data_IF_011951398052
#
_entry.id   IF_011951398052
#
_cell.length_a   1.000
_cell.length_b   1.000
_cell.length_c   1.000
_cell.angle_alpha   90.00
_cell.angle_beta   90.00
_cell.angle_gamma   90.00
#
_symmetry.space_group_name_H-M   'P 1'
#
loop_
_entity.id
_entity.type
_entity.pdbx_description
1 polymer ?
#
# COMPACT_ATOMS: atom_id res chain seq x y z
N UNK A 1 -4.46 34.64 -73.08
CA UNK A 1 -3.90 35.66 -73.39
C UNK A 1 -4.29 37.27 -72.28
N UNK A 2 -3.86 37.75 -71.90
CA UNK A 2 -4.03 38.76 -71.44
C UNK A 2 -5.03 38.87 -69.85
N UNK A 3 -4.19 39.08 -68.71
CA UNK A 3 -3.40 40.05 -67.97
C UNK A 3 -4.54 41.34 -66.98
N UNK A 4 -4.04 41.35 -65.98
CA UNK A 4 -4.17 42.03 -64.92
C UNK A 4 -5.43 42.21 -64.89
N UNK A 5 -5.95 43.89 -63.45
CA UNK A 5 -4.93 43.67 -62.61
C UNK A 5 -5.68 44.17 -61.46
N UNK A 6 -5.14 43.52 -59.89
CA UNK A 6 -4.97 44.21 -58.97
C UNK A 6 -5.62 45.40 -58.10
N UNK A 7 -5.84 45.28 -57.15
CA UNK A 7 -6.04 46.04 -55.98
C UNK A 7 -6.41 47.44 -55.26
N UNK A 8 -7.04 47.16 -54.16
CA UNK A 8 -7.12 48.29 -53.04
C UNK A 8 -8.79 49.36 -52.68
N UNK A 9 -9.20 48.85 -51.77
CA UNK A 9 -9.87 49.44 -51.02
C UNK A 9 -9.51 48.66 -49.50
N UNK A 10 -8.81 49.52 -48.55
CA UNK A 10 -9.34 48.34 -47.15
C UNK A 10 -10.33 49.75 -46.53
N UNK A 11 -10.74 49.46 -45.82
CA UNK A 11 -11.82 49.95 -44.89
C UNK A 11 -11.64 49.73 -43.38
N UNK A 12 -10.96 50.51 -42.68
CA UNK A 12 -10.70 49.86 -41.18
C UNK A 12 -11.62 50.74 -40.74
N UNK A 13 -13.06 49.39 -40.13
CA UNK A 13 -14.18 49.30 -39.19
C UNK A 13 -13.75 49.15 -37.73
N UNK A 14 -13.83 49.94 -37.36
CA UNK A 14 -13.45 49.68 -35.52
C UNK A 14 -14.40 48.78 -34.95
N UNK A 15 -13.76 47.60 -34.46
CA UNK A 15 -14.17 46.44 -34.17
C UNK A 15 -13.50 46.99 -31.92
N UNK A 16 -14.64 47.32 -31.45
CA UNK A 16 -14.89 47.72 -29.64
C UNK A 16 -15.08 45.75 -29.06
N UNK A 17 -13.30 46.09 -28.69
CA UNK A 17 -13.35 45.06 -27.42
C UNK A 17 -14.28 45.49 -26.46
N UNK A 18 -15.03 44.52 -25.69
CA UNK A 18 -15.53 44.81 -24.45
C UNK A 18 -15.25 43.84 -23.78
N UNK A 19 -14.35 44.57 -22.91
CA UNK A 19 -13.71 43.64 -21.76
C UNK A 19 -14.56 43.41 -20.32
N UNK A 20 -15.25 42.72 -19.98
CA UNK A 20 -15.98 42.89 -18.59
C UNK A 20 -15.33 41.85 -17.74
N UNK A 21 -14.30 41.94 -16.97
CA UNK A 21 -14.32 41.69 -15.68
C UNK A 21 -15.26 41.12 -15.03
N UNK A 22 -15.97 39.89 -14.22
CA UNK A 22 -16.87 40.27 -12.89
C UNK A 22 -16.03 39.57 -12.02
N UNK A 23 -15.21 39.80 -11.32
CA UNK A 23 -14.94 39.25 -9.95
C UNK A 23 -16.00 38.89 -9.23
N UNK A 24 -16.19 37.58 -8.66
CA UNK A 24 -16.89 36.84 -7.62
C UNK A 24 -17.02 35.54 -7.07
N UNK A 25 -15.74 35.25 -6.24
CA UNK A 25 -15.89 34.32 -4.96
C UNK A 25 -14.73 32.93 -6.06
N UNK A 26 -13.89 33.09 -5.72
CA UNK A 26 -12.57 32.82 -4.48
C UNK A 26 -13.42 31.78 -3.94
N UNK A 27 -13.28 30.51 -4.43
CA UNK A 27 -13.69 29.39 -3.42
C UNK A 27 -12.71 27.75 -4.30
N UNK A 28 -11.33 28.22 -4.32
CA UNK A 28 -10.47 27.48 -4.47
C UNK A 28 -10.70 26.67 -3.31
N UNK A 29 -11.45 25.16 -2.74
CA UNK A 29 -11.17 24.58 -1.96
C UNK A 29 -10.22 24.24 -1.19
N UNK A 30 -9.84 25.01 0.18
CA UNK A 30 -8.22 24.40 0.44
C UNK A 30 -7.95 22.79 -0.53
N UNK A 31 -7.36 22.84 -0.52
CA UNK A 31 -6.29 21.82 -0.65
C UNK A 31 -5.56 21.29 0.78
N UNK A 32 -6.79 20.48 1.76
CA UNK A 32 -6.60 19.81 2.78
C UNK A 32 -5.55 19.07 2.22
N UNK A 33 -3.82 19.68 3.16
CA UNK A 33 -3.23 18.63 2.64
C UNK A 33 -3.11 17.46 4.15
N UNK A 34 -3.22 16.52 3.21
CA UNK A 34 -3.25 15.35 3.93
C UNK A 34 -2.00 15.28 4.58
N UNK A 35 -2.31 15.03 5.79
CA UNK A 35 -1.16 14.81 6.91
C UNK A 35 -1.08 13.32 6.13
N UNK A 36 0.06 12.69 5.90
CA UNK A 36 0.07 11.34 5.20
C UNK A 36 0.66 10.77 6.58
N UNK A 37 0.02 9.64 7.62
CA UNK A 37 1.20 9.51 8.32
C UNK A 37 2.27 7.90 7.65
N UNK A 38 3.38 8.57 7.79
CA UNK A 38 4.76 8.10 7.75
C UNK A 38 5.13 6.75 7.91
N UNK A 39 4.94 5.89 7.27
CA UNK A 39 5.18 4.71 8.12
C UNK A 39 7.02 4.64 7.83
N UNK A 40 7.82 4.17 9.17
CA UNK A 40 9.09 4.08 8.96
C UNK A 40 9.19 2.39 9.40
N UNK A 41 9.19 1.94 8.28
CA UNK A 41 9.67 0.19 8.42
C UNK A 41 11.21 0.22 8.78
N UNK A 42 11.59 -0.92 9.75
CA UNK A 42 12.85 -0.72 10.12
C UNK A 42 13.20 -1.69 9.46
N UNK A 43 13.16 -3.24 9.85
CA UNK A 43 13.69 -4.22 9.52
C UNK A 43 12.26 -4.82 8.87
N UNK A 44 13.02 -5.68 7.73
CA UNK A 44 12.15 -6.93 7.26
C UNK A 44 13.40 -8.06 7.42
N UNK A 45 13.18 -9.09 8.49
CA UNK A 45 13.47 -10.44 8.41
C UNK A 45 13.25 -11.65 7.76
N UNK A 46 13.50 -12.57 7.29
CA UNK A 46 12.80 -13.67 6.98
C UNK A 46 14.46 -15.12 7.85
N UNK A 47 13.47 -15.90 8.48
CA UNK A 47 13.69 -16.83 9.15
C UNK A 47 12.80 -18.08 9.52
N UNK A 48 13.81 -19.55 9.52
CA UNK A 48 13.12 -20.33 9.47
C UNK A 48 12.68 -20.81 10.98
N UNK A 49 11.73 -20.98 11.27
CA UNK A 49 11.23 -21.62 12.74
C UNK A 49 11.10 -22.61 13.09
N UNK A 50 12.45 -23.15 14.34
CA UNK A 50 13.09 -24.15 14.48
C UNK A 50 11.85 -25.35 15.06
N UNK A 51 11.88 -26.82 14.69
CA UNK A 51 11.47 -27.60 14.97
C UNK A 51 9.77 -27.73 13.96
N UNK A 52 8.99 -26.78 13.43
CA UNK A 52 8.08 -26.77 12.59
C UNK A 52 8.25 -26.48 11.21
N UNK A 53 9.45 -25.78 10.97
CA UNK A 53 9.69 -25.76 9.45
C UNK A 53 9.03 -24.66 9.08
N UNK A 54 8.58 -24.14 9.36
CA UNK A 54 7.74 -22.54 9.23
C UNK A 54 8.91 -21.43 8.33
N UNK A 55 8.26 -21.01 7.38
CA UNK A 55 8.87 -19.57 7.03
C UNK A 55 8.46 -18.40 7.40
N UNK A 56 9.21 -17.71 8.69
CA UNK A 56 8.44 -16.58 8.94
C UNK A 56 9.16 -14.95 8.43
N UNK A 57 8.21 -14.43 7.70
CA UNK A 57 8.80 -13.14 7.47
C UNK A 57 8.20 -12.18 8.42
N UNK A 58 9.52 -11.63 9.48
CA UNK A 58 9.03 -10.49 10.92
C UNK A 58 9.45 -9.13 10.05
N UNK A 59 8.62 -8.47 10.15
CA UNK A 59 8.23 -6.68 9.87
C UNK A 59 8.64 -6.08 11.58
N UNK A 60 9.55 -5.32 11.42
CA UNK A 60 9.76 -4.22 12.31
C UNK A 60 8.91 -3.35 11.53
N UNK A 61 8.67 -2.27 12.20
CA UNK A 61 7.93 -0.95 12.00
C UNK A 61 7.76 -0.16 12.83
N UNK A 62 7.49 1.27 12.80
CA UNK A 62 6.96 2.53 13.80
C UNK A 62 6.58 3.75 12.94
N UNK A 63 5.40 3.81 13.08
CA UNK A 63 4.51 5.24 12.87
C UNK A 63 5.42 6.53 13.08
N UNK A 64 5.10 7.20 12.49
CA UNK A 64 5.56 8.73 12.34
C UNK A 64 4.90 9.83 11.91
N UNK A 65 4.23 10.91 13.25
CA UNK A 65 3.25 11.93 12.29
C UNK A 65 4.45 13.05 12.02
N UNK A 66 4.01 13.68 10.70
CA UNK A 66 4.72 14.82 10.57
C UNK A 66 4.02 15.56 10.87
N UNK A 67 4.55 16.95 11.38
CA UNK A 67 3.36 17.80 12.36
C UNK A 67 3.57 19.00 11.26
N UNK A 68 2.79 19.10 10.47
CA UNK A 68 2.91 19.89 9.69
C UNK A 68 1.66 21.10 10.38
N UNK A 69 1.93 22.01 10.99
CA UNK A 69 0.45 23.09 11.52
C UNK A 69 0.17 22.98 12.74
N UNK A 70 1.00 22.73 13.94
CA UNK A 70 0.59 23.04 15.29
C UNK A 70 -0.16 22.37 16.39
N UNK A 71 -1.27 21.35 15.84
CA UNK A 71 -2.39 20.98 16.60
C UNK A 71 -1.69 19.81 17.24
N UNK A 72 -1.96 19.26 18.57
CA UNK A 72 -1.89 17.98 18.76
C UNK A 72 -2.91 16.86 18.11
N UNK A 73 -2.55 16.18 17.47
CA UNK A 73 -2.88 14.96 16.97
C UNK A 73 -2.92 14.13 17.37
N UNK A 74 -3.52 13.22 18.07
CA UNK A 74 -4.06 11.74 18.42
C UNK A 74 -2.27 10.98 18.45
N UNK A 75 -1.83 10.62 18.90
CA UNK A 75 -0.12 9.80 19.47
C UNK A 75 -1.17 8.56 19.07
N UNK A 76 -2.20 8.29 18.12
CA UNK A 76 -3.00 7.49 18.04
C UNK A 76 -3.16 7.17 16.82
N UNK A 77 -3.10 6.15 15.80
CA UNK A 77 -3.67 5.58 14.54
C UNK A 77 -5.24 3.99 14.70
N UNK A 78 -5.88 4.75 14.29
CA UNK A 78 -7.19 3.59 13.99
C UNK A 78 -7.10 2.79 12.61
N UNK A 79 -7.32 1.77 12.72
CA UNK A 79 -7.81 0.83 11.37
C UNK A 79 -6.33 0.92 10.22
N UNK A 80 -5.28 0.96 10.67
CA UNK A 80 -4.13 0.25 9.75
C UNK A 80 -4.30 -0.97 9.47
N UNK A 81 -3.90 -0.98 8.13
CA UNK A 81 -3.60 -1.87 7.33
C UNK A 81 -2.98 -2.09 6.78
N UNK A 82 -2.19 -3.51 7.07
CA UNK A 82 -0.83 -4.00 6.19
C UNK A 82 -1.13 -5.17 5.33
N UNK A 83 -0.51 -5.03 3.86
CA UNK A 83 -0.72 -5.66 2.59
C UNK A 83 0.67 -6.62 2.77
N UNK A 84 0.83 -7.89 3.04
CA UNK A 84 2.15 -8.51 2.11
C UNK A 84 1.93 -9.11 0.84
N UNK A 85 3.04 -8.79 0.21
CA UNK A 85 3.06 -9.50 -1.47
C UNK A 85 4.29 -10.16 -1.39
N UNK A 86 4.96 -11.90 -1.75
CA UNK A 86 5.55 -12.26 -1.64
C UNK A 86 5.98 -13.20 -3.04
N UNK A 87 6.87 -12.82 -3.12
CA UNK A 87 7.23 -13.59 -4.82
C UNK A 87 8.32 -14.54 -4.46
N UNK A 88 8.61 -16.24 -4.84
CA UNK A 88 9.36 -16.48 -5.02
C UNK A 88 9.43 -17.59 -6.34
N UNK A 89 10.49 -18.07 -6.17
CA UNK A 89 10.98 -18.80 -7.72
C UNK A 89 11.95 -17.97 -8.97
N UNK A 90 11.83 -18.05 -9.87
CA UNK A 90 13.51 -17.47 -11.02
C UNK A 90 12.42 -17.57 -12.21
N UNK A 91 13.54 -16.50 -12.94
CA UNK A 91 12.49 -16.73 -14.60
C UNK A 91 12.89 -18.05 -15.22
N UNK A 92 13.76 -19.15 -14.50
CA UNK A 92 13.45 -20.37 -15.02
C UNK A 92 12.79 -21.12 -14.36
N UNK A 93 12.52 -21.20 -13.06
CA UNK A 93 11.82 -22.33 -12.36
C UNK A 93 9.92 -21.59 -12.53
N UNK A 94 10.16 -20.24 -13.19
CA UNK A 94 8.43 -19.64 -12.75
C UNK A 94 8.41 -18.77 -11.80
N UNK A 95 7.44 -17.90 -11.35
CA UNK A 95 7.09 -16.97 -10.52
C UNK A 95 6.00 -17.41 -9.92
N UNK A 96 5.82 -17.39 -8.07
CA UNK A 96 4.88 -17.52 -7.56
C UNK A 96 4.31 -16.50 -6.60
N UNK A 97 3.28 -15.99 -6.42
CA UNK A 97 2.59 -14.90 -5.59
C UNK A 97 2.08 -15.57 -4.88
N UNK A 98 2.65 -14.91 -3.28
CA UNK A 98 1.52 -14.99 -1.74
C UNK A 98 1.45 -14.16 -1.71
N UNK A 99 0.18 -13.74 -1.28
CA UNK A 99 -0.50 -12.64 -0.39
C UNK A 99 -1.14 -13.26 0.42
N UNK A 100 -0.79 -12.04 1.73
CA UNK A 100 -1.76 -11.78 2.82
C UNK A 100 -1.82 -10.26 3.28
N UNK A 101 -2.94 -10.36 3.96
CA UNK A 101 -3.20 -8.89 4.38
C UNK A 101 -3.45 -9.04 6.40
N UNK A 102 -3.43 -7.70 6.75
CA UNK A 102 -3.91 -8.22 8.41
C UNK A 102 -4.43 -6.68 8.63
N UNK A 103 -4.97 -6.31 9.74
CA UNK A 103 -5.73 -5.72 9.68
C UNK A 103 -4.93 -5.05 11.50
N UNK A 104 -4.72 -3.91 11.77
CA UNK A 104 -4.27 -3.73 13.11
C UNK A 104 -5.73 -2.57 14.05
N UNK A 105 -6.00 -2.84 15.41
CA UNK A 105 -6.97 -1.99 15.78
C UNK A 105 -6.35 -0.50 15.90
N UNK A 106 -5.56 -0.40 16.77
CA UNK A 106 -4.94 0.93 17.15
C UNK A 106 -3.27 0.82 17.21
N UNK A 107 -2.43 1.95 16.94
CA UNK A 107 -1.40 1.85 16.98
C UNK A 107 -1.06 2.87 17.26
N UNK A 108 -0.26 3.06 18.39
CA UNK A 108 0.52 4.40 18.73
C UNK A 108 2.02 4.78 18.15
N UNK A 109 2.07 6.31 17.35
CA UNK A 109 2.87 6.97 16.94
C UNK A 109 3.98 6.80 18.18
N UNK A 110 5.60 6.53 17.30
CA UNK A 110 6.62 6.72 17.57
C UNK A 110 6.94 5.22 18.65
N UNK A 111 5.99 3.97 18.75
CA UNK A 111 6.34 3.05 19.46
C UNK A 111 6.57 2.46 18.32
N UNK A 112 7.39 0.89 18.64
CA UNK A 112 7.91 -0.26 18.04
C UNK A 112 6.72 -0.98 18.17
N UNK A 113 6.45 -1.41 16.88
CA UNK A 113 6.00 -2.79 16.78
C UNK A 113 6.36 -3.87 15.72
N UNK A 114 5.94 -5.14 15.87
CA UNK A 114 6.39 -6.01 14.94
C UNK A 114 5.12 -7.15 14.41
N UNK A 115 5.49 -7.40 13.36
CA UNK A 115 3.83 -8.25 12.93
C UNK A 115 5.16 -8.89 11.80
N UNK A 116 4.17 -10.59 12.07
CA UNK A 116 4.66 -11.65 11.20
C UNK A 116 3.71 -12.30 10.46
N UNK A 117 4.72 -12.54 9.15
CA UNK A 117 3.67 -13.32 8.38
C UNK A 117 4.17 -14.85 8.27
N UNK A 118 3.93 -15.96 7.76
CA UNK A 118 4.50 -17.67 8.23
C UNK A 118 3.87 -18.18 7.03
N UNK A 119 4.76 -19.25 6.16
CA UNK A 119 4.81 -19.83 4.99
C UNK A 119 4.49 -21.47 5.47
N UNK A 120 4.00 -21.78 5.21
CA UNK A 120 3.99 -23.51 5.66
C UNK A 120 4.62 -24.68 5.13
N UNK A 121 5.52 -24.69 6.04
CA UNK A 121 6.67 -25.86 5.08
C UNK A 121 6.20 -26.89 3.59
N UNK A 122 4.70 -27.41 3.86
CA UNK A 122 4.36 -28.28 3.21
C UNK A 122 4.77 -27.29 1.97
N UNK A 123 4.08 -26.18 1.94
CA UNK A 123 4.19 -25.24 0.33
C UNK A 123 5.43 -25.14 -0.07
N UNK A 124 6.80 -25.13 0.99
CA UNK A 124 7.98 -24.85 0.98
C UNK A 124 8.47 -25.65 0.31
N UNK A 125 8.34 -26.87 0.60
CA UNK A 125 8.42 -28.32 -0.39
C UNK A 125 7.79 -28.81 -1.62
N UNK A 126 6.76 -28.65 -1.32
CA UNK A 126 5.83 -28.94 -3.40
C UNK A 126 5.94 -27.60 -4.03
N UNK A 127 6.83 -27.19 -3.55
CA UNK A 127 7.24 -25.44 -4.25
C UNK A 127 8.41 -25.38 -4.57
N UNK A 128 9.53 -26.03 -3.75
CA UNK A 128 10.78 -26.18 -4.02
C UNK A 128 11.47 -24.92 -3.69
N UNK A 129 10.71 -24.16 -3.14
CA UNK A 129 11.58 -22.94 -2.44
C UNK A 129 12.33 -23.48 -1.37
N UNK A 130 13.33 -23.05 -1.63
CA UNK A 130 14.77 -23.11 -1.01
C UNK A 130 15.00 -21.99 -0.18
N UNK A 131 14.97 -20.81 -0.22
CA UNK A 131 15.09 -19.54 0.07
C UNK A 131 14.66 -18.79 0.21
N UNK A 132 15.03 -17.10 0.63
CA UNK A 132 13.65 -16.36 1.23
C UNK A 132 13.06 -15.85 -0.55
N UNK A 133 12.34 -15.18 -0.45
CA UNK A 133 10.97 -14.44 -1.19
C UNK A 133 12.51 -13.50 -2.32
N UNK A 134 12.31 -14.01 -3.88
CA UNK A 134 12.77 -13.37 -4.94
C UNK A 134 12.76 -11.95 -4.36
N UNK A 135 11.50 -11.06 -4.22
CA UNK A 135 10.88 -10.10 -4.41
C UNK A 135 9.95 -10.27 -3.40
N UNK A 136 9.87 -9.03 -2.87
CA UNK A 136 8.59 -8.80 -1.57
C UNK A 136 8.19 -7.32 -1.74
N UNK A 137 6.86 -7.30 -0.85
CA UNK A 137 6.24 -5.56 -1.42
C UNK A 137 5.51 -5.76 0.23
N UNK A 138 5.48 -4.45 0.44
CA UNK A 138 4.76 -4.45 1.62
C UNK A 138 3.98 -3.12 1.22
N UNK A 139 2.68 -2.75 1.79
CA UNK A 139 1.30 -1.81 1.09
C UNK A 139 0.72 -1.76 2.73
N UNK A 140 0.91 -0.53 2.79
CA UNK A 140 0.20 0.20 4.05
C UNK A 140 -1.00 1.09 3.86
N UNK A 141 -2.05 0.74 4.36
CA UNK A 141 -3.46 1.23 4.78
C UNK A 141 -3.45 2.31 6.26
N UNK A 142 -4.16 3.21 6.28
CA UNK A 142 -4.71 4.47 6.97
C UNK A 142 -5.86 4.62 6.94
N UNK A 143 -6.72 4.19 7.50
CA UNK A 143 -8.83 4.29 7.37
C UNK A 143 -8.59 3.93 5.96
N UNK A 144 -8.12 3.06 5.18
CA UNK A 144 -8.00 2.80 4.36
C UNK A 144 -7.60 3.46 3.10
N UNK A 145 -6.74 4.51 3.36
CA UNK A 145 -6.18 5.62 2.41
C UNK A 145 -4.60 4.45 2.35
N UNK A 146 -4.30 4.47 1.05
CA UNK A 146 -2.93 3.87 0.94
C UNK A 146 -1.64 5.13 0.99
N UNK A 147 -0.54 4.42 2.32
CA UNK A 147 0.29 5.09 2.30
C UNK A 147 1.42 4.99 1.02
N UNK A 148 2.35 5.77 0.54
CA UNK A 148 3.14 5.63 -0.29
C UNK A 148 4.00 4.32 0.09
N UNK A 149 4.78 3.37 -0.12
CA UNK A 149 5.58 2.45 0.29
C UNK A 149 6.98 3.44 0.12
N UNK A 150 7.70 2.90 1.20
CA UNK A 150 9.40 3.66 1.59
C UNK A 150 10.60 2.71 0.31
N UNK A 151 11.46 2.81 0.51
CA UNK A 151 12.29 2.17 0.14
C UNK A 151 13.04 1.07 0.83
N UNK A 152 12.36 0.36 2.27
CA UNK A 152 12.10 -0.15 3.36
C UNK A 152 10.88 -1.41 3.42
N UNK A 153 10.27 -0.97 2.47
CA UNK A 153 8.71 -1.57 2.16
C UNK A 153 8.86 -2.38 1.15
N UNK A 154 10.11 -2.50 0.37
CA UNK A 154 10.43 -3.62 -0.96
C UNK A 154 11.30 -4.12 -1.08
N UNK A 155 11.66 -5.28 -1.41
CA UNK A 155 12.84 -5.85 -1.50
C UNK A 155 14.00 -4.86 -2.94
N UNK A 156 15.17 -5.07 -2.89
CA UNK A 156 15.75 -4.86 -3.28
C UNK A 156 16.20 -4.97 -5.11
N UNK A 157 15.26 -5.59 -5.77
CA UNK A 157 14.70 -5.97 -6.49
C UNK A 157 13.71 -5.36 -7.30
N UNK A 158 12.93 -4.72 -6.07
CA UNK A 158 11.74 -3.50 -6.96
C UNK A 158 12.54 -2.19 -6.02
N UNK A 159 13.31 -1.98 -5.30
CA UNK A 159 13.96 -0.34 -5.07
C UNK A 159 14.20 0.26 -6.23
N UNK A 160 13.43 1.33 -6.75
CA UNK A 160 14.52 2.58 -7.37
C UNK A 160 13.85 1.89 -8.40
N UNK A 161 12.80 1.09 -8.86
CA UNK A 161 12.44 0.29 -10.35
C UNK A 161 10.94 0.64 -10.49
N UNK A 162 10.57 1.45 -10.83
CA UNK A 162 9.03 2.08 -11.19
C UNK A 162 8.83 0.98 -12.05
N UNK A 163 9.01 0.25 -12.90
CA UNK A 163 8.37 -0.42 -14.00
C UNK A 163 8.55 -1.78 -13.50
N UNK A 164 9.58 -2.22 -12.86
CA UNK A 164 9.28 -3.33 -12.48
C UNK A 164 8.39 -3.65 -11.10
N UNK A 165 8.16 -2.54 -10.76
CA UNK A 165 6.92 -2.76 -9.58
C UNK A 165 5.80 -2.63 -9.61
N UNK A 166 5.93 -1.95 -10.72
CA UNK A 166 4.32 -1.63 -11.92
C UNK A 166 4.19 -3.45 -12.41
N UNK A 167 4.93 -3.73 -12.72
CA UNK A 167 4.97 -5.43 -13.32
C UNK A 167 4.37 -6.02 -12.28
N UNK A 168 5.09 -6.14 -10.98
CA UNK A 168 5.19 -6.85 -9.88
C UNK A 168 3.62 -6.76 -9.51
N UNK A 169 3.26 -5.71 -9.40
CA UNK A 169 1.89 -5.68 -8.56
C UNK A 169 0.96 -5.83 -9.51
N UNK A 170 0.70 -5.76 -10.52
CA UNK A 170 -0.44 -6.79 -11.89
C UNK A 170 -0.21 -7.58 -11.62
N UNK A 171 1.25 -8.80 -11.63
CA UNK A 171 1.29 -9.96 -11.61
C UNK A 171 1.22 -10.65 -10.74
N UNK A 172 1.08 -9.78 -9.22
CA UNK A 172 0.65 -10.04 -8.28
C UNK A 172 -0.73 -10.33 -8.12
N UNK A 173 -1.45 -9.25 -8.29
CA UNK A 173 -2.85 -9.28 -8.28
C UNK A 173 -3.67 -10.68 -9.46
N UNK A 174 -2.72 -10.92 -10.75
CA UNK A 174 -3.39 -11.69 -11.21
C UNK A 174 -3.21 -13.00 -10.84
N UNK A 175 -1.94 -13.31 -10.70
CA UNK A 175 -1.16 -14.63 -9.99
C UNK A 175 -1.30 -15.04 -8.33
N UNK A 176 -0.93 -14.07 -8.08
CA UNK A 176 -1.72 -14.40 -5.97
C UNK A 176 -2.75 -15.13 -5.68
N UNK A 177 -3.94 -14.70 -6.22
CA UNK A 177 -5.31 -15.42 -5.86
C UNK A 177 -5.40 -16.83 -6.01
N UNK A 178 -4.69 -17.70 -6.47
CA UNK A 178 -4.25 -19.45 -6.47
C UNK A 178 -3.71 -19.71 -5.15
N UNK A 179 -2.90 -18.70 -4.65
CA UNK A 179 -2.24 -19.03 -3.43
C UNK A 179 -3.10 -18.34 -2.45
N UNK A 180 -4.29 -17.57 -2.21
CA UNK A 180 -4.93 -16.64 -0.79
C UNK A 180 -5.51 -17.86 -0.29
N UNK A 181 -4.69 -17.84 1.40
CA UNK A 181 -4.86 -18.40 2.65
C UNK A 181 -3.54 -19.13 2.44
N UNK A 182 -2.52 -18.76 1.89
CA UNK A 182 -1.50 -19.77 2.03
C UNK A 182 -0.60 -19.13 2.84
N UNK A 183 0.08 -17.78 2.97
CA UNK A 183 0.66 -17.20 3.68
C UNK A 183 -0.71 -16.50 4.16
N UNK A 184 0.23 -17.28 5.96
CA UNK A 184 -1.10 -16.74 7.36
C UNK A 184 -0.06 -15.86 8.64
N UNK A 185 -1.09 -14.78 8.56
CA UNK A 185 -1.01 -14.01 9.88
C UNK A 185 -0.49 -14.62 10.92
N UNK A 186 0.22 -13.60 11.91
CA UNK A 186 0.50 -14.35 13.15
C UNK A 186 -0.51 -14.77 13.86
N UNK A 187 -2.02 -13.86 13.69
CA UNK A 187 -3.05 -13.84 14.53
C UNK A 187 -3.55 -15.59 14.13
N UNK A 188 -3.53 -15.87 12.97
CA UNK A 188 -3.86 -17.03 12.23
C UNK A 188 -3.29 -18.05 12.37
N UNK A 189 -2.05 -18.08 13.55
CA UNK A 189 -0.84 -19.04 13.33
C UNK A 189 -1.59 -20.45 14.67
N UNK A 190 -1.60 -21.32 13.65
CA UNK A 190 -1.78 -22.59 14.93
C UNK A 190 -0.92 -22.23 15.87
N UNK A 191 -2.03 -23.05 17.21
CA UNK A 191 -1.51 -22.57 18.47
C UNK A 191 -0.43 -23.28 19.12
N UNK A 192 -0.11 -24.50 18.22
CA UNK A 192 0.99 -24.99 18.72
C UNK A 192 2.46 -24.93 18.28
N UNK A 193 2.01 -23.79 16.99
CA UNK A 193 3.40 -23.12 16.47
C UNK A 193 4.24 -22.46 17.19
N UNK A 194 4.84 -22.24 18.13
CA UNK A 194 5.53 -21.35 19.25
C UNK A 194 6.33 -20.40 18.40
N UNK A 195 5.99 -19.15 18.49
CA UNK A 195 6.88 -17.63 17.75
C UNK A 195 6.44 -16.62 18.89
N UNK A 196 7.47 -15.86 18.62
CA UNK A 196 8.08 -14.80 19.34
C UNK A 196 6.35 -13.70 19.06
N UNK A 197 5.80 -13.33 19.97
CA UNK A 197 4.91 -12.46 19.49
C UNK A 197 4.95 -10.95 20.49
N UNK A 198 6.39 -10.49 20.84
CA UNK A 198 6.94 -9.13 21.21
C UNK A 198 6.41 -7.99 20.66
N UNK A 199 5.57 -6.96 20.69
CA UNK A 199 5.29 -6.30 20.47
C UNK A 199 4.32 -6.17 18.81
N UNK A 200 3.76 -7.24 19.00
CA UNK A 200 3.00 -7.02 18.11
C UNK A 200 1.79 -6.33 18.60
N UNK A 201 0.82 -5.51 17.66
CA UNK A 201 -0.32 -4.87 18.03
C UNK A 201 -1.38 -5.59 18.24
N UNK A 202 -2.63 -5.37 19.18
CA UNK A 202 -3.90 -5.55 18.72
C UNK A 202 -4.32 -6.17 17.19
N UNK A 203 -4.96 -7.05 16.60
CA UNK A 203 -5.12 -7.35 15.39
C UNK A 203 -6.87 -7.21 15.37
N UNK A 204 -7.72 -6.99 14.12
CA UNK A 204 -8.86 -7.48 13.44
C UNK A 204 -8.71 -8.51 13.11
N UNK A 205 -9.23 -9.60 13.19
CA UNK A 205 -9.53 -10.68 12.48
C UNK A 205 -10.53 -10.15 11.12
N UNK A 206 -9.96 -10.07 10.18
CA UNK A 206 -11.13 -10.83 8.68
C UNK A 206 -10.54 -12.03 8.14
N UNK A 207 -11.46 -12.44 7.49
CA UNK A 207 -11.43 -14.23 6.65
C UNK A 207 -10.60 -14.12 5.80
N UNK A 208 -10.82 -12.76 5.01
CA UNK A 208 -10.20 -12.65 3.48
C UNK A 208 -8.96 -11.62 3.47
N UNK A 209 -8.23 -11.86 3.16
CA UNK A 209 -6.87 -10.99 2.36
C UNK A 209 -8.02 -10.07 2.04
N UNK A 210 -7.28 -8.69 2.62
CA UNK A 210 -7.99 -6.81 2.71
C UNK A 210 -7.81 -6.46 1.10
N UNK A 211 -8.94 -6.54 0.35
CA UNK A 211 -9.46 -5.64 -0.33
C UNK A 211 -8.89 -4.06 -0.50
N UNK A 212 -8.22 -3.20 -0.75
CA UNK A 212 -7.84 -1.83 -0.87
C UNK A 212 -9.15 -1.79 -0.55
N UNK A 213 -10.75 -1.96 -1.27
CA UNK A 213 -11.92 -1.01 -1.58
C UNK A 213 -12.56 -1.69 -0.55
N UNK A 214 -12.45 -2.32 0.16
CA UNK A 214 -13.13 -3.22 1.56
C UNK A 214 -13.23 -2.59 2.81
N UNK A 215 -12.52 -1.50 2.84
CA UNK A 215 -12.11 -0.08 3.81
C UNK A 215 -13.50 0.90 4.07
N UNK A 216 -14.23 0.48 2.85
CA UNK A 216 -15.29 1.38 3.47
C UNK A 216 -16.33 1.68 4.04
N UNK A 217 -16.25 0.18 4.66
CA UNK A 217 -17.88 0.01 5.20
C UNK A 217 -18.52 -0.42 6.76
N UNK A 218 -17.60 0.30 7.66
CA UNK A 218 -17.68 0.33 9.29
C UNK A 218 -18.12 1.29 9.96
N UNK A 219 -18.00 2.76 8.93
CA UNK A 219 -19.15 3.74 9.38
C UNK A 219 -20.37 3.99 8.80
N UNK A 220 -21.19 3.61 8.38
CA UNK A 220 -22.13 3.70 8.20
C UNK A 220 -23.31 3.63 9.18
N UNK A 221 -23.77 4.50 10.08
CA UNK A 221 -24.19 4.58 10.73
C UNK A 221 -25.68 4.44 10.06
N UNK A 222 -27.04 3.88 9.83
CA UNK A 222 -28.03 3.79 9.88
C UNK A 222 -29.26 4.33 10.70
N UNK A 223 -28.95 6.06 10.32
CA UNK A 223 -30.09 7.44 10.73
C UNK A 223 -30.85 7.21 9.86
N UNK A 224 -31.89 5.99 9.92
CA UNK A 224 -33.09 6.31 9.24
C UNK A 224 -34.55 4.87 9.95
N UNK A 225 -34.69 5.44 10.88
CA UNK A 225 -36.16 5.58 11.56
C UNK A 225 -37.07 6.92 12.36
#
# INVERSE_FOLDING_TARGET
>A
MKTEVSFFRVSFGRIWILLVFVLSGVGFGDCVASDKPLVDVRRVGFSLLEGEEWLRMRIEFSFRTLPEGGVARSDRLADVGVQVTQCFGSETAGFRFFRAGMELVEIETERKYSVSFFLPQAVIRKAGIRDVPYAWLLEWFVDGVPIPPGNRSMSDNLVGKPEVLASFRRRASEEAPVNDGILIPSWALPSWVECDRADEPAFRRRDTCVDPGAFRNAGGKASGE
#
